data_IF_870695797090
#
_entry.id   IF_870695797090
#
_cell.length_a   1.000
_cell.length_b   1.000
_cell.length_c   1.000
_cell.angle_alpha   90.00
_cell.angle_beta   90.00
_cell.angle_gamma   90.00
#
_symmetry.space_group_name_H-M   'P 1'
#
loop_
_entity.id
_entity.type
_entity.pdbx_description
1 polymer ?
#
# COMPACT_ATOMS: atom_id res chain seq x y z
N UNK A 1 -18.62 10.33 27.83
CA UNK A 1 -19.76 10.92 27.15
C UNK A 1 -19.76 10.13 25.78
N UNK A 2 -21.18 9.33 25.65
CA UNK A 2 -21.47 8.37 25.02
C UNK A 2 -21.69 8.87 23.73
N UNK A 3 -21.20 7.94 22.20
CA UNK A 3 -21.61 7.99 21.30
C UNK A 3 -23.24 8.28 20.92
N UNK A 4 -24.13 8.07 21.77
CA UNK A 4 -25.56 8.03 21.68
C UNK A 4 -25.79 9.33 22.02
N UNK A 5 -25.12 10.53 23.26
CA UNK A 5 -24.76 11.77 22.70
C UNK A 5 -24.58 12.71 22.15
N UNK A 6 -23.45 11.97 21.26
CA UNK A 6 -22.84 12.78 20.51
C UNK A 6 -24.10 12.97 19.17
N UNK A 7 -24.86 11.82 18.57
CA UNK A 7 -26.11 12.13 18.07
C UNK A 7 -26.78 12.94 17.87
N UNK A 8 -27.23 12.91 19.57
CA UNK A 8 -28.22 14.31 19.76
C UNK A 8 -27.75 15.88 19.98
N UNK A 9 -26.57 15.31 20.04
CA UNK A 9 -26.18 17.18 20.42
C UNK A 9 -25.49 17.92 19.68
N UNK A 10 -24.72 16.84 18.59
CA UNK A 10 -23.37 17.71 17.68
C UNK A 10 -24.09 17.57 16.13
N UNK A 11 -23.91 19.31 15.93
CA UNK A 11 -25.11 19.41 14.80
C UNK A 11 -24.10 20.05 13.75
N UNK A 12 -23.13 20.19 13.56
CA UNK A 12 -21.86 20.61 13.01
C UNK A 12 -20.78 19.65 12.54
N UNK A 13 -20.16 19.63 11.44
CA UNK A 13 -18.67 19.16 11.47
C UNK A 13 -17.55 19.53 11.66
N UNK A 14 -17.57 20.48 12.11
CA UNK A 14 -16.79 20.98 13.52
C UNK A 14 -16.75 20.52 14.89
N UNK A 15 -18.04 20.31 15.23
CA UNK A 15 -18.36 19.70 16.04
C UNK A 15 -18.22 17.93 16.42
N UNK A 16 -18.15 16.96 15.25
CA UNK A 16 -17.89 16.07 15.35
C UNK A 16 -16.53 15.46 14.79
N UNK A 17 -15.83 16.79 14.50
CA UNK A 17 -14.24 16.69 14.52
C UNK A 17 -13.50 16.60 15.49
N UNK A 18 -13.80 17.82 16.87
CA UNK A 18 -13.36 17.66 17.68
C UNK A 18 -13.74 16.75 18.78
N UNK A 19 -15.07 16.31 18.49
CA UNK A 19 -15.70 14.65 19.08
C UNK A 19 -14.84 13.71 18.38
N UNK A 20 -14.77 13.20 17.79
CA UNK A 20 -13.65 12.63 16.93
C UNK A 20 -12.22 12.30 17.42
N UNK A 21 -11.09 13.86 17.41
CA UNK A 21 -9.78 13.89 17.98
C UNK A 21 -10.22 13.60 18.98
N UNK A 22 -11.34 13.56 20.00
CA UNK A 22 -11.05 13.47 21.77
C UNK A 22 -11.24 11.91 21.68
N UNK A 23 -12.15 11.61 21.17
CA UNK A 23 -12.46 9.68 21.14
C UNK A 23 -11.40 9.54 20.65
N UNK A 24 -10.82 9.76 19.38
CA UNK A 24 -9.51 8.58 19.07
C UNK A 24 -8.01 8.57 20.13
N UNK A 25 -7.71 9.96 20.59
CA UNK A 25 -6.91 10.23 21.33
C UNK A 25 -7.18 9.57 22.51
N UNK A 26 -8.73 9.66 23.64
CA UNK A 26 -8.83 8.84 24.73
C UNK A 26 -8.90 7.00 24.52
N UNK A 27 -9.23 6.59 22.96
CA UNK A 27 -9.08 5.15 22.67
C UNK A 27 -7.37 5.08 22.50
N UNK A 28 -6.42 5.62 22.33
CA UNK A 28 -5.00 5.50 22.08
C UNK A 28 -4.89 4.89 20.93
N UNK A 29 -5.58 4.98 19.88
CA UNK A 29 -5.82 4.34 18.27
C UNK A 29 -4.26 4.67 17.92
N UNK A 30 -3.91 3.87 17.40
CA UNK A 30 -2.33 4.09 15.76
C UNK A 30 -3.30 4.10 14.81
N UNK A 31 -2.39 4.80 14.22
CA UNK A 31 -2.60 5.58 12.65
C UNK A 31 -1.08 5.27 12.00
N UNK A 32 -1.06 5.05 10.45
CA UNK A 32 -0.07 4.51 9.93
C UNK A 32 -0.80 3.72 8.41
N UNK A 33 -2.08 3.94 8.39
CA UNK A 33 -2.84 3.02 6.86
C UNK A 33 -3.32 4.48 6.09
N UNK A 34 -2.03 5.29 6.06
CA UNK A 34 -2.82 6.86 5.07
C UNK A 34 -2.63 7.67 5.88
N UNK A 35 -3.35 7.94 6.88
CA UNK A 35 -3.05 9.61 8.26
C UNK A 35 -1.98 8.83 9.18
N UNK A 36 -1.72 9.97 9.54
CA UNK A 36 -0.52 10.30 11.29
C UNK A 36 -0.72 10.18 12.30
N UNK A 37 -2.15 10.77 12.30
CA UNK A 37 -2.48 11.37 13.42
C UNK A 37 -4.20 11.03 13.71
N UNK A 38 -4.78 11.27 14.86
CA UNK A 38 -6.03 11.64 14.62
C UNK A 38 -7.19 12.62 14.01
N UNK A 39 -6.18 13.89 13.88
CA UNK A 39 -6.91 14.62 13.01
C UNK A 39 -7.42 14.48 11.87
N UNK A 40 -6.42 13.97 11.18
CA UNK A 40 -6.63 13.74 9.41
C UNK A 40 -7.64 12.43 9.51
N UNK A 41 -7.54 11.71 10.10
CA UNK A 41 -8.00 10.29 9.91
C UNK A 41 -9.64 10.64 10.56
N UNK A 42 -9.68 11.41 11.55
CA UNK A 42 -11.24 12.36 12.00
C UNK A 42 -11.85 13.00 10.52
N UNK A 43 -10.69 13.88 10.25
CA UNK A 43 -11.36 14.40 8.76
C UNK A 43 -11.43 13.54 7.34
N UNK A 44 -10.30 12.79 7.42
CA UNK A 44 -10.96 11.49 6.17
C UNK A 44 -12.35 11.27 6.32
N UNK A 45 -12.22 10.43 7.53
CA UNK A 45 -13.98 9.49 8.06
C UNK A 45 -15.20 10.40 7.60
N UNK A 46 -14.88 11.80 8.41
CA UNK A 46 -16.35 12.85 8.50
C UNK A 46 -16.30 13.19 6.74
N UNK A 47 -15.61 13.43 5.96
CA UNK A 47 -15.44 14.07 5.03
C UNK A 47 -15.80 12.92 3.58
N UNK A 48 -15.04 11.44 4.01
CA UNK A 48 -15.74 10.64 3.14
C UNK A 48 -17.06 10.17 3.29
N UNK A 49 -17.56 10.30 4.50
CA UNK A 49 -18.88 9.54 4.60
C UNK A 49 -20.07 10.79 4.31
N UNK A 50 -19.52 12.08 4.33
CA UNK A 50 -20.61 13.24 3.83
C UNK A 50 -20.47 13.60 2.50
N UNK A 51 -19.58 12.50 1.75
CA UNK A 51 -19.33 12.60 0.51
C UNK A 51 -18.89 13.84 0.10
N UNK A 52 -17.88 14.81 0.89
CA UNK A 52 -17.42 15.81 0.77
C UNK A 52 -16.43 15.66 0.23
N UNK A 53 -15.30 16.52 -0.66
CA UNK A 53 -14.16 16.73 -0.98
C UNK A 53 -12.89 16.40 0.16
N UNK A 54 -12.30 15.46 -0.38
CA UNK A 54 -11.14 14.79 1.05
C UNK A 54 -9.92 15.59 1.31
N UNK A 55 -10.05 16.81 -0.10
CA UNK A 55 -8.85 18.04 0.24
C UNK A 55 -9.24 19.11 1.06
N UNK A 56 -10.57 19.17 1.37
CA UNK A 56 -10.87 20.27 1.95
C UNK A 56 -11.86 20.16 3.11
N UNK A 57 -11.45 20.84 4.22
CA UNK A 57 -12.06 20.57 5.30
C UNK A 57 -12.78 21.56 5.81
N UNK A 58 -12.17 23.07 5.64
CA UNK A 58 -12.52 24.41 5.96
C UNK A 58 -13.93 25.04 5.91
N UNK A 59 -14.17 24.93 4.51
CA UNK A 59 -15.27 25.40 4.10
C UNK A 59 -16.62 24.78 4.63
N UNK A 60 -16.59 23.83 5.07
CA UNK A 60 -17.83 22.81 5.83
C UNK A 60 -17.78 22.50 7.59
N UNK A 61 -16.72 23.49 8.48
CA UNK A 61 -16.68 23.40 9.29
C UNK A 61 -17.92 23.66 9.98
N UNK A 62 -18.27 25.06 9.46
CA UNK A 62 -19.77 25.39 10.12
C UNK A 62 -21.25 25.08 9.29
N UNK A 63 -21.08 24.38 8.79
CA UNK A 63 -22.42 23.61 8.03
C UNK A 63 -22.81 22.98 9.00
N UNK A 64 -24.29 22.60 8.93
CA UNK A 64 -25.40 22.26 9.88
C UNK A 64 -25.85 20.82 9.40
N UNK A 65 -25.93 19.63 10.02
CA UNK A 65 -25.66 18.42 9.33
C UNK A 65 -27.04 17.98 9.94
N UNK A 66 -27.50 16.87 8.78
CA UNK A 66 -29.09 16.52 8.82
C UNK A 66 -28.67 15.66 9.89
N UNK A 67 -29.78 15.19 10.68
CA UNK A 67 -29.74 13.90 11.41
C UNK A 67 -29.02 12.86 10.99
N UNK A 68 -29.21 12.54 9.70
CA UNK A 68 -29.21 11.55 9.23
C UNK A 68 -27.88 11.43 8.72
N UNK A 69 -27.24 12.48 8.58
CA UNK A 69 -25.74 12.46 8.55
C UNK A 69 -24.81 12.82 9.83
N UNK A 70 -25.39 13.66 10.77
CA UNK A 70 -24.93 12.90 11.78
C UNK A 70 -24.61 11.31 12.60
N UNK A 71 -25.70 10.39 12.26
CA UNK A 71 -25.80 9.54 12.76
C UNK A 71 -24.46 8.66 11.98
N UNK A 72 -24.51 9.13 10.68
CA UNK A 72 -23.80 8.06 9.84
C UNK A 72 -22.20 8.58 9.94
N UNK A 73 -22.19 9.45 10.67
CA UNK A 73 -20.58 9.99 11.18
C UNK A 73 -20.44 9.34 12.22
N UNK A 74 -21.39 9.82 13.48
CA UNK A 74 -21.45 9.01 14.75
C UNK A 74 -21.05 7.39 14.85
N UNK A 75 -21.51 7.09 13.44
CA UNK A 75 -21.62 5.71 13.77
C UNK A 75 -20.19 5.26 12.89
N UNK A 76 -19.46 5.81 11.92
CA UNK A 76 -18.25 5.04 11.35
C UNK A 76 -17.29 5.58 12.32
N UNK A 77 -17.47 6.55 13.19
CA UNK A 77 -16.06 7.50 14.14
C UNK A 77 -16.43 6.26 15.71
N UNK A 78 -17.47 5.64 15.98
CA UNK A 78 -17.76 4.48 16.75
C UNK A 78 -17.20 3.40 16.61
N UNK A 79 -17.32 3.21 15.35
CA UNK A 79 -16.69 1.41 14.64
C UNK A 79 -15.23 1.80 14.82
N UNK A 80 -14.76 3.14 14.25
CA UNK A 80 -13.19 3.51 14.26
C UNK A 80 -12.59 2.92 15.66
N UNK A 81 -13.44 3.26 16.71
CA UNK A 81 -12.90 3.33 17.93
C UNK A 81 -12.87 1.98 18.45
N UNK A 82 -14.37 1.23 18.49
CA UNK A 82 -14.60 -0.23 18.53
C UNK A 82 -13.97 -0.87 18.20
N UNK A 83 -13.43 -1.19 16.84
CA UNK A 83 -13.18 -2.49 15.79
C UNK A 83 -11.74 -1.88 15.71
N UNK A 84 -11.82 -0.72 16.14
CA UNK A 84 -10.05 -0.49 15.85
C UNK A 84 -9.51 -0.83 13.93
N UNK A 85 -10.01 -1.05 13.14
CA UNK A 85 -9.94 -0.95 11.80
C UNK A 85 -9.39 0.09 11.68
N UNK A 86 -8.53 0.13 10.46
CA UNK A 86 -7.64 1.03 9.65
C UNK A 86 -8.98 1.97 8.89
N UNK A 87 -8.77 3.25 9.33
CA UNK A 87 -9.53 4.11 8.28
C UNK A 87 -9.80 3.63 6.91
N UNK A 88 -8.90 3.08 6.23
CA UNK A 88 -8.81 2.46 4.89
C UNK A 88 -10.25 1.30 4.90
N UNK A 89 -10.27 0.50 6.03
CA UNK A 89 -10.99 -0.91 5.54
C UNK A 89 -12.61 -0.05 6.10
N UNK A 90 -12.84 0.85 6.96
CA UNK A 90 -14.24 1.14 7.07
C UNK A 90 -15.07 1.87 5.99
N UNK A 91 -13.93 2.75 5.05
CA UNK A 91 -14.52 3.30 3.55
C UNK A 91 -14.21 2.72 2.60
N UNK A 92 -13.67 1.24 2.84
CA UNK A 92 -13.26 0.14 1.53
C UNK A 92 -12.50 1.14 0.36
N UNK A 93 -11.60 2.48 0.82
CA UNK A 93 -10.44 3.13 -0.33
C UNK A 93 -9.45 3.68 0.65
N UNK A 94 -8.29 3.36 -0.33
CA UNK A 94 -7.17 3.77 -0.17
C UNK A 94 -6.28 4.94 -0.93
N UNK A 95 -5.42 5.49 -0.77
CA UNK A 95 -4.72 6.27 -1.13
C UNK A 95 -3.13 6.09 -2.17
N UNK A 96 -2.56 6.07 -2.65
CA UNK A 96 -1.58 5.87 -3.00
C UNK A 96 -1.51 7.16 -3.96
N UNK A 97 -0.41 8.23 -3.07
CA UNK A 97 -0.55 9.60 -3.65
C UNK A 97 -1.84 10.16 -4.27
N UNK A 98 -1.98 10.19 -5.21
CA UNK A 98 -3.40 10.82 -6.18
C UNK A 98 -3.95 9.65 -6.99
N UNK A 99 -3.67 8.81 -6.68
CA UNK A 99 -4.43 7.00 -7.05
C UNK A 99 -5.64 6.35 -6.01
N UNK A 100 -6.75 6.43 -5.98
CA UNK A 100 -7.33 5.63 -5.42
C UNK A 100 -7.64 4.24 -5.62
N UNK A 101 -7.97 3.39 -4.87
CA UNK A 101 -8.12 2.43 -4.98
C UNK A 101 -8.75 1.53 -3.80
N UNK A 102 -9.79 0.46 -4.29
CA UNK A 102 -10.61 -0.10 -3.25
C UNK A 102 -9.52 -1.11 -2.33
N UNK A 103 -10.06 -1.24 -1.17
CA UNK A 103 -9.08 -2.17 -0.12
C UNK A 103 -10.57 -2.88 0.84
N UNK A 104 -9.66 -4.04 1.11
CA UNK A 104 -10.78 -4.50 2.54
C UNK A 104 -9.76 -5.46 3.02
N UNK A 105 -10.08 -6.17 4.36
CA UNK A 105 -9.12 -7.12 5.03
C UNK A 105 -8.36 -8.35 4.45
N UNK A 106 -8.62 -8.46 3.35
CA UNK A 106 -7.73 -9.48 2.00
C UNK A 106 -6.52 -8.90 1.77
N UNK A 107 -6.53 -7.62 1.57
CA UNK A 107 -4.99 -7.22 1.13
C UNK A 107 -4.05 -6.28 2.13
N UNK A 108 -3.06 -5.60 1.89
CA UNK A 108 -2.46 -4.55 2.94
C UNK A 108 -3.02 -3.70 2.34
N UNK A 109 -3.05 -2.40 3.51
CA UNK A 109 -3.41 -1.04 3.10
C UNK A 109 -2.49 -0.70 2.07
N UNK A 110 -2.35 -0.03 0.82
CA UNK A 110 -1.11 0.52 -0.08
C UNK A 110 -0.31 1.72 0.90
N UNK A 111 0.75 1.23 0.73
CA UNK A 111 1.38 2.63 1.36
C UNK A 111 3.40 2.40 0.74
N UNK A 112 3.37 1.55 -0.20
CA UNK A 112 5.00 1.41 -0.38
C UNK A 112 5.23 2.67 -1.55
N UNK A 113 7.00 2.54 -0.89
CA UNK A 113 7.89 3.81 -1.38
C UNK A 113 8.33 3.82 -3.11
N UNK A 114 8.13 2.94 -2.72
CA UNK A 114 8.28 2.38 -4.86
C UNK A 114 7.12 3.32 -5.59
N UNK A 115 6.12 3.70 -5.53
CA UNK A 115 5.26 4.74 -5.36
C UNK A 115 5.83 5.70 -6.27
N UNK A 116 6.46 6.55 -5.61
CA UNK A 116 7.47 8.15 -5.82
C UNK A 116 8.22 7.30 -7.16
N UNK A 117 9.03 6.22 -6.88
CA UNK A 117 10.11 5.92 -7.82
C UNK A 117 9.40 5.46 -8.89
N UNK A 118 8.28 5.09 -9.11
CA UNK A 118 7.52 4.52 -10.45
C UNK A 118 6.47 5.95 -10.83
N UNK A 119 6.26 7.25 -10.25
CA UNK A 119 5.87 8.69 -10.50
C UNK A 119 7.03 9.43 -11.50
N UNK A 120 7.99 8.93 -11.03
CA UNK A 120 9.53 9.35 -11.47
C UNK A 120 10.01 8.64 -12.54
N UNK A 121 9.51 7.84 -12.92
CA UNK A 121 9.40 6.68 -14.11
C UNK A 121 10.97 6.06 -13.87
N UNK A 122 11.39 5.68 -12.31
CA UNK A 122 12.45 5.38 -12.50
C UNK A 122 13.64 5.86 -12.87
N UNK A 123 14.07 6.82 -12.89
CA UNK A 123 15.12 7.99 -13.50
C UNK A 123 15.92 7.99 -12.29
N UNK A 124 17.60 8.66 -12.81
CA UNK A 124 17.51 8.00 -14.57
C UNK A 124 18.70 6.84 -15.44
N UNK A 125 17.73 5.75 -14.71
CA UNK A 125 18.17 4.43 -14.36
C UNK A 125 17.42 3.82 -16.12
N UNK A 126 15.91 4.07 -16.19
CA UNK A 126 15.50 4.12 -17.26
C UNK A 126 15.50 5.89 -17.87
N UNK A 127 16.02 5.18 -19.23
CA UNK A 127 16.36 6.33 -20.18
C UNK A 127 15.08 6.42 -21.09
N UNK A 128 14.56 5.80 -21.53
CA UNK A 128 13.18 5.49 -21.67
C UNK A 128 12.35 4.80 -21.93
N UNK A 129 11.19 5.60 -21.31
CA UNK A 129 9.98 4.87 -20.61
C UNK A 129 9.41 3.82 -21.58
N UNK A 130 9.27 4.44 -22.67
CA UNK A 130 8.68 3.52 -23.74
C UNK A 130 9.06 2.17 -24.24
N UNK A 131 10.73 2.38 -23.71
CA UNK A 131 11.54 0.93 -23.88
C UNK A 131 11.51 0.21 -23.03
N UNK A 132 10.60 0.47 -22.06
CA UNK A 132 10.01 -0.68 -20.82
C UNK A 132 8.82 -1.49 -21.52
N UNK A 133 8.43 -3.08 -21.74
CA UNK A 133 7.21 -3.60 -22.51
C UNK A 133 7.06 -4.63 -21.88
N UNK A 134 8.01 -5.27 -20.77
CA UNK A 134 7.04 -6.28 -20.18
C UNK A 134 7.82 -6.04 -18.42
N UNK A 135 6.63 -5.92 -17.43
CA UNK A 135 6.85 -5.41 -16.42
C UNK A 135 5.71 -6.84 -15.19
N UNK A 136 6.47 -6.86 -14.31
CA UNK A 136 6.18 -7.92 -12.99
C UNK A 136 5.70 -7.37 -11.36
N UNK A 137 4.84 -6.74 -11.20
CA UNK A 137 4.54 -6.85 -10.00
C UNK A 137 4.30 -8.07 -8.69
N UNK A 138 5.66 -8.27 -7.94
CA UNK A 138 5.68 -9.36 -7.23
C UNK A 138 5.11 -9.18 -6.07
N UNK A 139 4.33 -10.10 -5.49
CA UNK A 139 3.58 -9.59 -4.31
C UNK A 139 2.41 -8.69 -3.90
N UNK A 140 1.73 -8.48 -5.25
CA UNK A 140 0.81 -7.34 -6.10
C UNK A 140 -0.49 -6.94 -5.25
N UNK A 141 -0.44 -7.57 -3.97
CA UNK A 141 -1.88 -7.33 -3.20
C UNK A 141 -3.00 -6.80 -3.85
N UNK A 142 -3.26 -5.30 -3.57
CA UNK A 142 -4.28 -5.07 -4.48
C UNK A 142 -4.26 -4.82 -5.76
N UNK A 143 -3.07 -5.06 -6.12
CA UNK A 143 -2.63 -4.29 -7.81
C UNK A 143 -2.35 -2.89 -7.39
N UNK A 144 -2.01 -2.36 -6.89
CA UNK A 144 -1.89 -0.78 -6.44
C UNK A 144 -0.52 -0.51 -7.24
N UNK A 145 0.76 -1.16 -7.48
CA UNK A 145 2.19 -1.09 -7.99
C UNK A 145 1.95 -1.49 -9.20
N UNK A 146 1.00 -2.59 -9.51
CA UNK A 146 1.06 -2.80 -10.88
C UNK A 146 -0.29 -2.02 -11.47
N UNK A 147 -0.82 -1.36 -11.18
CA UNK A 147 -1.52 -0.37 -12.00
C UNK A 147 -0.79 1.25 -12.06
N UNK A 148 -0.17 1.41 -10.94
CA UNK A 148 0.74 2.54 -11.27
C UNK A 148 1.60 2.42 -12.22
N UNK A 149 2.36 0.83 -12.34
CA UNK A 149 3.58 0.66 -13.51
C UNK A 149 2.69 0.92 -15.03
N UNK A 150 1.50 0.36 -14.78
CA UNK A 150 0.81 0.21 -16.20
C UNK A 150 0.57 1.82 -17.06
N UNK A 151 0.39 2.44 -15.79
CA UNK A 151 -0.20 4.02 -15.75
C UNK A 151 1.39 4.63 -16.46
N UNK A 152 2.18 4.44 -15.55
CA UNK A 152 3.78 5.12 -15.92
C UNK A 152 3.97 4.79 -17.12
N UNK A 153 3.94 3.61 -17.52
CA UNK A 153 4.87 2.54 -18.68
C UNK A 153 3.79 2.09 -19.67
N UNK A 154 2.80 2.97 -20.64
CA UNK A 154 1.72 2.81 -21.34
C UNK A 154 1.95 1.52 -22.12
N UNK A 155 3.40 1.41 -23.11
CA UNK A 155 3.49 0.14 -23.38
C UNK A 155 3.69 -1.25 -22.81
N UNK A 156 4.14 -1.10 -21.50
CA UNK A 156 4.46 -2.21 -20.67
C UNK A 156 3.48 -3.81 -20.58
N UNK A 157 3.01 -4.36 -20.93
CA UNK A 157 2.36 -5.97 -20.53
C UNK A 157 2.72 -6.30 -19.37
N UNK A 158 2.04 -6.04 -18.20
CA UNK A 158 2.12 -6.72 -16.71
C UNK A 158 1.68 -7.85 -15.91
N UNK A 159 2.69 -8.53 -15.76
CA UNK A 159 1.95 -9.60 -14.81
C UNK A 159 1.86 -9.48 -13.27
N UNK A 160 0.54 -8.84 -12.70
CA UNK A 160 0.94 -8.75 -11.29
C UNK A 160 0.51 -10.39 -10.56
N UNK A 161 1.43 -10.85 -9.62
CA UNK A 161 1.24 -12.07 -8.87
C UNK A 161 1.02 -12.17 -7.65
N UNK A 162 0.49 -12.63 -6.77
CA UNK A 162 0.35 -12.98 -5.86
C UNK A 162 -0.10 -14.63 -5.08
N UNK A 163 0.32 -14.66 -3.99
CA UNK A 163 0.01 -16.10 -3.26
C UNK A 163 -1.84 -16.09 -3.15
N UNK A 164 -2.44 -15.50 -2.52
CA UNK A 164 -3.89 -14.70 -2.39
C UNK A 164 -4.20 -14.80 -3.66
N UNK A 165 -5.34 -15.74 -3.78
CA UNK A 165 -6.59 -15.51 -4.53
C UNK A 165 -6.91 -14.22 -3.95
N UNK A 166 -7.42 -14.57 -2.29
CA UNK A 166 -8.12 -13.20 -2.05
C UNK A 166 -7.69 -11.98 -2.25
N UNK A 167 -6.46 -11.47 -1.97
CA UNK A 167 -5.87 -10.40 -2.46
C UNK A 167 -5.49 -10.08 -4.44
N UNK A 168 -5.85 -11.30 -4.84
CA UNK A 168 -6.18 -11.18 -6.47
C UNK A 168 -7.24 -10.44 -7.22
N UNK A 169 -8.72 -11.03 -6.23
CA UNK A 169 -9.89 -10.43 -6.06
C UNK A 169 -9.94 -9.10 -6.46
N UNK A 170 -9.20 -8.40 -5.13
CA UNK A 170 -9.46 -7.34 -4.55
C UNK A 170 -8.45 -6.33 -5.79
N UNK A 171 -7.40 -6.83 -6.25
CA UNK A 171 -6.64 -6.64 -7.62
C UNK A 171 -7.53 -6.53 -8.80
N UNK A 172 -8.34 -7.77 -8.84
CA UNK A 172 -9.07 -7.60 -10.47
C UNK A 172 -10.05 -6.43 -9.87
N UNK A 173 -10.55 -6.10 -9.32
CA UNK A 173 -11.56 -5.21 -8.93
C UNK A 173 -11.06 -3.81 -9.66
N UNK A 174 -9.69 -3.18 -8.91
CA UNK A 174 -8.72 -2.47 -8.83
C UNK A 174 -8.68 -1.71 -10.11
N UNK A 175 -7.62 -3.05 -10.72
CA UNK A 175 -7.33 -3.61 -12.26
C UNK A 175 -8.84 -2.71 -13.74
N UNK A 176 -9.88 -3.15 -13.51
CA UNK A 176 -11.05 -3.06 -13.92
C UNK A 176 -11.70 -1.33 -13.91
N UNK A 177 -11.38 -1.10 -12.49
CA UNK A 177 -11.90 0.70 -12.14
C UNK A 177 -10.86 1.48 -12.86
N UNK A 178 -9.55 1.19 -12.85
CA UNK A 178 -8.92 1.74 -14.49
C UNK A 178 -8.44 1.25 -15.32
N UNK A 179 -9.64 0.53 -15.84
CA UNK A 179 -9.60 0.10 -17.26
C UNK A 179 -8.62 -0.16 -17.77
N UNK A 180 -7.61 -1.32 -17.04
CA UNK A 180 -6.06 -2.09 -17.67
C UNK A 180 -6.45 -3.72 -17.61
N UNK A 181 -7.74 -4.20 -18.14
CA UNK A 181 -7.48 -5.42 -17.92
C UNK A 181 -7.04 -6.09 -19.11
N UNK A 182 -6.91 -5.48 -20.19
CA UNK A 182 -5.51 -5.60 -21.59
C UNK A 182 -4.22 -5.64 -21.24
N UNK A 183 -4.18 -4.71 -20.45
CA UNK A 183 -2.64 -4.65 -20.30
C UNK A 183 -2.35 -5.66 -19.00
N UNK A 184 -2.37 -5.67 -18.07
CA UNK A 184 -2.82 -6.31 -16.60
C UNK A 184 -3.29 -7.36 -16.69
N UNK A 185 -2.42 -8.46 -16.42
CA UNK A 185 -2.62 -10.50 -15.90
C UNK A 185 -2.12 -10.57 -14.78
N UNK A 186 -3.22 -10.82 -14.39
CA UNK A 186 -3.50 -11.19 -12.77
C UNK A 186 -3.11 -12.68 -12.33
N UNK A 187 -2.09 -13.15 -11.73
CA UNK A 187 -1.53 -14.56 -11.59
C UNK A 187 -1.20 -14.77 -10.30
N UNK A 188 -2.09 -16.03 -9.86
CA UNK A 188 -1.80 -16.76 -8.78
C UNK A 188 -0.31 -17.64 -8.54
N UNK A 189 0.46 -17.25 -8.00
CA UNK A 189 1.86 -17.94 -7.95
C UNK A 189 2.50 -17.75 -6.33
N UNK A 190 3.34 -18.39 -6.47
CA UNK A 190 3.95 -18.57 -4.73
C UNK A 190 5.30 -18.11 -5.82
N UNK A 191 5.97 -16.58 -5.70
CA UNK A 191 6.65 -15.99 -6.01
C UNK A 191 7.26 -16.48 -7.57
N UNK A 192 7.65 -17.05 -8.07
CA UNK A 192 8.26 -17.06 -9.79
C UNK A 192 7.82 -18.69 -9.31
N UNK A 193 6.90 -19.38 -9.05
CA UNK A 193 6.96 -20.26 -9.67
C UNK A 193 6.12 -20.82 -10.19
N UNK A 194 4.78 -19.59 -10.55
CA UNK A 194 3.77 -20.11 -12.54
C UNK A 194 4.64 -18.98 -13.16
N UNK A 195 5.89 -18.76 -12.95
CA UNK A 195 6.03 -17.63 -13.85
C UNK A 195 7.44 -18.37 -15.24
N UNK A 196 7.82 -19.47 -15.40
CA UNK A 196 8.92 -20.43 -16.01
C UNK A 196 8.61 -19.85 -17.00
N UNK A 197 9.58 -19.77 -17.90
CA UNK A 197 9.89 -19.44 -19.16
C UNK A 197 9.66 -17.51 -19.98
N UNK A 198 8.91 -16.80 -18.91
CA UNK A 198 8.66 -15.40 -18.55
C UNK A 198 9.59 -14.56 -17.94
N UNK A 199 9.91 -13.65 -19.01
CA UNK A 199 10.76 -12.40 -18.81
C UNK A 199 10.52 -11.22 -18.31
N UNK A 200 11.29 -9.69 -17.80
CA UNK A 200 10.85 -8.93 -17.05
C UNK A 200 11.78 -7.80 -18.02
N UNK A 201 11.35 -6.78 -18.44
CA UNK A 201 12.00 -5.44 -18.30
C UNK A 201 12.29 -4.24 -16.94
N UNK A 202 10.74 -5.09 -16.48
CA UNK A 202 11.08 -4.09 -15.01
C UNK A 202 10.40 -5.55 -13.97
N UNK A 203 11.14 -5.63 -12.76
CA UNK A 203 10.45 -6.40 -11.51
C UNK A 203 10.48 -5.83 -10.78
N UNK A 204 9.20 -4.72 -10.25
CA UNK A 204 8.99 -4.32 -8.87
C UNK A 204 8.42 -5.59 -7.43
N UNK A 205 8.24 -5.49 -6.62
CA UNK A 205 8.68 -6.60 -5.21
C UNK A 205 8.00 -5.38 -3.74
N UNK A 206 7.28 -5.39 -3.67
CA UNK A 206 7.05 -4.68 -2.02
C UNK A 206 6.30 -6.28 -1.05
N UNK A 207 7.52 -7.32 -0.99
CA UNK A 207 7.12 -8.36 -0.84
C UNK A 207 7.19 -7.99 0.95
N UNK A 208 6.31 -9.02 1.83
CA UNK A 208 6.21 -9.01 3.22
C UNK A 208 8.28 -8.77 3.72
N UNK A 209 8.19 -8.07 4.85
CA UNK A 209 9.61 -7.97 5.16
C UNK A 209 9.48 -7.79 7.09
N UNK A 210 8.18 -8.04 7.72
CA UNK A 210 8.18 -8.03 9.17
C UNK A 210 8.59 -9.18 10.00
N UNK A 211 9.90 -9.02 10.53
CA UNK A 211 10.24 -10.12 11.31
C UNK A 211 9.07 -10.58 12.23
N UNK A 212 9.45 -11.68 12.62
CA UNK A 212 8.49 -12.26 13.64
C UNK A 212 8.21 -11.80 15.34
N UNK A 213 9.82 -10.99 15.69
CA UNK A 213 9.23 -9.99 17.02
C UNK A 213 8.59 -8.90 16.83
N UNK A 214 8.60 -8.58 15.37
CA UNK A 214 8.10 -6.89 15.45
C UNK A 214 6.32 -7.41 15.40
N UNK A 215 6.12 -8.24 14.64
CA UNK A 215 5.00 -8.88 14.50
C UNK A 215 3.93 -9.45 15.80
N UNK A 216 4.99 -9.31 16.68
CA UNK A 216 4.62 -9.66 18.09
C UNK A 216 3.86 -8.12 18.99
N UNK A 217 4.99 -7.27 18.44
CA UNK A 217 4.80 -5.95 19.17
C UNK A 217 3.37 -5.14 18.19
N UNK A 218 3.41 -5.43 17.05
CA UNK A 218 2.09 -5.03 16.27
C UNK A 218 1.30 -3.81 17.20
N UNK A 219 0.84 -2.44 16.61
CA UNK A 219 -0.72 -2.03 17.61
C UNK A 219 -1.59 -3.21 17.17
N UNK A 220 -2.99 -2.84 17.37
CA UNK A 220 -4.10 -3.69 17.10
C UNK A 220 -4.92 -3.46 15.58
N UNK A 221 -4.28 -2.21 15.66
CA UNK A 221 -4.70 -1.50 13.62
C UNK A 221 -3.98 -2.67 12.84
N UNK A 222 -2.56 -2.40 13.11
CA UNK A 222 -1.90 -3.23 11.99
C UNK A 222 -2.40 -4.68 12.01
N UNK A 223 -3.00 -5.39 13.08
CA UNK A 223 -3.17 -6.41 13.03
C UNK A 223 -4.03 -7.13 12.28
N UNK A 224 -5.10 -5.99 12.09
CA UNK A 224 -6.47 -6.14 11.23
C UNK A 224 -5.86 -6.38 10.01
N UNK A 225 -4.85 -6.05 9.29
CA UNK A 225 -4.07 -6.33 8.04
C UNK A 225 -3.48 -7.83 7.74
N UNK A 226 -3.52 -8.54 6.42
CA UNK A 226 -3.41 -9.94 6.58
C UNK A 226 -2.12 -10.15 7.00
N UNK A 227 -1.70 -11.49 8.05
CA UNK A 227 -0.48 -11.86 8.54
C UNK A 227 0.82 -11.86 7.38
N UNK A 228 -0.10 -12.83 6.33
CA UNK A 228 0.65 -12.78 4.75
C UNK A 228 1.18 -12.04 4.28
N UNK A 229 0.52 -10.58 4.71
CA UNK A 229 1.26 -9.63 3.61
C UNK A 229 2.09 -8.66 4.51
N UNK A 230 2.53 -9.54 6.00
CA UNK A 230 3.63 -8.53 6.66
C UNK A 230 4.45 -9.35 6.86
N UNK A 231 4.36 -10.39 7.54
CA UNK A 231 5.32 -11.49 8.11
C UNK A 231 5.85 -12.19 7.08
N UNK A 232 7.29 -12.18 7.54
CA UNK A 232 8.42 -12.70 6.20
C UNK A 232 9.57 -13.55 7.60
N UNK A 233 9.19 -14.52 7.47
CA UNK A 233 10.19 -15.03 8.82
C UNK A 233 10.93 -14.91 9.81
N UNK A 234 12.01 -15.12 10.35
CA UNK A 234 12.89 -14.97 11.27
C UNK A 234 13.10 -13.62 11.04
N UNK A 235 14.18 -12.87 9.45
CA UNK A 235 15.10 -12.36 9.48
C UNK A 235 13.98 -10.95 8.90
N UNK A 236 12.80 -11.44 8.19
CA UNK A 236 12.28 -10.17 7.64
C UNK A 236 12.53 -10.51 5.83
N UNK A 237 13.61 -11.46 5.58
CA UNK A 237 13.88 -11.09 4.12
C UNK A 237 13.70 -12.60 3.41
N UNK A 238 13.21 -13.29 4.03
CA UNK A 238 12.95 -14.61 3.54
C UNK A 238 12.44 -14.49 1.74
N UNK A 239 11.19 -14.21 1.65
CA UNK A 239 11.11 -13.42 -0.11
C UNK A 239 12.10 -12.57 -0.44
N UNK A 240 12.59 -11.98 -0.15
CA UNK A 240 13.52 -11.37 -0.42
C UNK A 240 14.90 -11.91 -0.88
N UNK A 241 15.33 -13.14 -0.05
CA UNK A 241 16.52 -14.03 -0.52
C UNK A 241 15.97 -14.85 -2.03
N UNK A 242 14.32 -15.22 -1.51
CA UNK A 242 14.07 -16.01 -2.79
C UNK A 242 14.17 -15.05 -4.30
N UNK A 243 14.33 -13.74 -4.18
CA UNK A 243 13.62 -12.69 -5.13
C UNK A 243 14.88 -12.86 -5.87
N UNK A 244 16.13 -12.10 -4.34
CA UNK A 244 17.73 -11.91 -5.58
C UNK A 244 18.24 -13.36 -5.77
N UNK A 245 17.94 -14.41 -5.90
CA UNK A 245 18.35 -15.82 -6.65
C UNK A 245 17.52 -16.10 -7.92
N UNK A 246 16.15 -15.93 -7.93
CA UNK A 246 15.70 -15.84 -9.06
C UNK A 246 15.18 -15.40 -10.23
N UNK A 247 15.57 -13.71 -9.58
CA UNK A 247 15.05 -12.66 -10.25
C UNK A 247 16.34 -12.44 -12.02
N UNK A 248 17.57 -13.45 -11.83
CA UNK A 248 18.77 -13.29 -12.74
C UNK A 248 17.90 -14.40 -14.19
N UNK A 249 16.80 -15.06 -13.67
CA UNK A 249 16.22 -15.96 -14.98
C UNK A 249 14.75 -15.81 -15.39
N UNK A 250 14.55 -14.13 -14.47
CA UNK A 250 13.45 -13.38 -15.44
C UNK A 250 13.29 -12.45 -16.07
N UNK A 251 14.52 -11.61 -15.65
CA UNK A 251 15.15 -10.51 -16.62
C UNK A 251 15.26 -10.36 -17.35
N UNK A 252 15.71 -9.58 -18.45
CA UNK A 252 15.73 -9.46 -19.76
C UNK A 252 16.87 -9.15 -19.77
N UNK A 253 17.97 -8.87 -20.40
CA UNK A 253 19.24 -7.80 -20.40
C UNK A 253 19.11 -6.41 -20.39
N UNK A 254 19.79 -5.84 -19.22
CA UNK A 254 19.30 -4.76 -18.64
C UNK A 254 18.50 -4.61 -17.83
N UNK A 255 17.52 -5.85 -17.72
CA UNK A 255 16.05 -5.62 -16.56
C UNK A 255 16.69 -5.10 -15.41
N UNK A 256 15.61 -4.34 -14.86
CA UNK A 256 15.79 -3.72 -13.45
C UNK A 256 14.99 -4.66 -12.53
N UNK A 257 15.32 -4.70 -11.47
CA UNK A 257 15.03 -5.17 -9.76
C UNK A 257 14.88 -4.22 -9.33
N UNK A 258 13.90 -4.01 -8.42
CA UNK A 258 13.21 -2.71 -7.75
C UNK A 258 12.81 -3.42 -6.34
N UNK A 259 13.07 -3.47 -5.36
CA UNK A 259 12.42 -3.70 -4.06
C UNK A 259 12.60 -3.21 -2.68
N UNK A 260 11.20 -3.16 -2.11
CA UNK A 260 11.27 -2.23 -0.78
C UNK A 260 11.44 -3.62 -0.02
N UNK A 261 12.07 -3.37 1.13
CA UNK A 261 12.58 -4.18 2.37
C UNK A 261 12.68 -3.31 3.80
N UNK A 262 11.65 -2.52 4.11
CA UNK A 262 11.47 -2.09 5.32
C UNK A 262 12.85 -1.31 5.50
N UNK A 263 13.38 -1.70 6.79
CA UNK A 263 14.21 -1.51 7.90
C UNK A 263 15.59 -2.66 7.99
N UNK A 264 15.46 -3.31 7.12
CA UNK A 264 16.27 -4.40 7.03
C UNK A 264 17.54 -4.17 5.96
N UNK A 265 17.87 -3.34 5.82
CA UNK A 265 19.56 -2.97 5.01
C UNK A 265 20.26 -3.33 5.53
N UNK A 266 21.01 -3.39 6.77
CA UNK A 266 22.23 -4.00 7.06
C UNK A 266 22.18 -5.40 7.08
N UNK A 267 21.18 -6.31 7.40
CA UNK A 267 20.85 -7.76 7.43
C UNK A 267 20.68 -7.77 5.85
N UNK A 268 20.40 -7.35 4.89
CA UNK A 268 20.56 -7.83 3.58
C UNK A 268 22.02 -7.24 2.98
N UNK A 269 22.90 -6.70 3.13
CA UNK A 269 24.08 -6.31 2.79
C UNK A 269 24.86 -7.02 2.93
N UNK A 270 24.51 -7.79 4.86
CA UNK A 270 25.40 -8.41 5.31
C UNK A 270 25.33 -10.16 4.50
N UNK A 271 24.05 -10.96 4.32
CA UNK A 271 23.87 -11.64 3.92
C UNK A 271 24.15 -11.45 2.06
N UNK A 272 24.27 -10.99 1.49
CA UNK A 272 24.61 -10.57 0.25
C UNK A 272 25.86 -9.52 -0.03
N UNK A 273 26.97 -9.48 0.69
CA UNK A 273 28.14 -8.90 0.59
C UNK A 273 29.08 -8.49 -0.97
N UNK A 274 28.72 -9.36 -1.92
CA UNK A 274 28.95 -9.21 -3.09
C UNK A 274 28.30 -8.34 -3.99
N UNK A 275 26.71 -8.57 -3.61
CA UNK A 275 25.86 -7.14 -4.60
C UNK A 275 25.89 -6.01 -4.30
N UNK A 276 26.18 -5.47 -5.63
CA UNK A 276 26.44 -3.88 -4.96
C UNK A 276 24.61 -3.13 -5.35
N UNK A 277 24.44 -3.25 -4.16
CA UNK A 277 22.96 -2.35 -4.06
C UNK A 277 22.90 -1.11 -4.20
N UNK A 278 21.89 -0.57 -4.92
CA UNK A 278 21.94 0.69 -5.37
C UNK A 278 20.72 1.02 -4.47
N UNK A 279 20.74 1.62 -3.75
CA UNK A 279 19.98 2.48 -2.47
C UNK A 279 19.32 3.43 -3.20
N UNK A 280 17.76 3.59 -3.32
CA UNK A 280 17.20 4.42 -4.12
C UNK A 280 16.79 5.32 -2.88
N UNK A 281 16.59 7.21 -3.37
CA UNK A 281 16.37 8.20 -2.11
C UNK A 281 14.60 8.07 -2.34
N UNK A 282 13.87 7.71 -1.07
CA UNK A 282 13.33 7.69 -1.07
C UNK A 282 12.37 9.26 0.19
N UNK A 283 11.51 9.40 0.35
CA UNK A 283 10.46 10.41 1.11
C UNK A 283 11.17 10.00 2.66
N UNK A 284 11.29 8.49 2.97
CA UNK A 284 11.59 7.89 4.21
C UNK A 284 12.90 8.03 4.60
N UNK A 285 13.61 8.17 3.17
CA UNK A 285 14.93 8.14 3.65
C UNK A 285 15.95 7.42 2.03
N UNK A 286 16.98 6.66 2.50
CA UNK A 286 17.81 6.23 1.44
C UNK A 286 18.04 5.03 1.56
N UNK A 287 17.33 4.00 2.39
CA UNK A 287 17.45 2.74 3.56
C UNK A 287 16.11 1.41 2.92
N UNK A 288 15.42 1.93 1.95
CA UNK A 288 14.24 1.33 1.93
C UNK A 288 13.45 0.14 0.94
N UNK A 289 14.37 1.05 0.14
CA UNK A 289 14.42 0.54 -1.43
C UNK A 289 15.65 0.32 -2.57
N UNK A 290 15.52 -0.70 -2.70
CA UNK A 290 17.10 -1.19 -3.66
C UNK A 290 16.38 -1.24 -4.92
N UNK A 291 17.76 -0.99 -5.92
CA UNK A 291 17.93 -1.26 -7.37
C UNK A 291 18.77 -2.82 -7.78
N UNK A 292 18.92 -3.16 -8.20
CA UNK A 292 19.57 -4.01 -9.45
C UNK A 292 19.52 -4.01 -9.91
N UNK A 293 20.24 -3.92 -11.17
CA UNK A 293 20.28 -4.85 -12.81
C UNK A 293 20.38 -6.49 -12.98
N UNK A 294 19.99 -6.44 -13.82
CA UNK A 294 20.27 -8.37 -14.34
C UNK A 294 21.72 -8.72 -14.08
N UNK A 295 22.82 -7.96 -14.60
CA UNK A 295 24.15 -7.97 -14.98
C UNK A 295 24.64 -7.83 -13.43
N UNK A 296 23.81 -7.47 -12.56
CA UNK A 296 24.68 -7.50 -11.00
C UNK A 296 24.27 -8.47 -10.76
N UNK A 297 23.02 -8.99 -10.36
CA UNK A 297 22.56 -10.06 -10.24
C UNK A 297 23.44 -11.98 -10.61
N UNK A 298 23.71 -11.80 -11.59
CA UNK A 298 24.54 -12.72 -12.68
C UNK A 298 26.03 -13.30 -12.17
#
# INVERSE_FOLDING_TARGET
MNFEDAKSRLTTVRDLLRFAVSRFNQAELFFGHGTTNAFDEAAYLILHTLHLPLDRLEPFLDAHLLQEEVDSVVEILRRRVEERQPAPYLTHEAWLGDLRFYVDERVIVPRSFIAELLREQLQPWVEDPEAITSGLDMCTGSGCLAILMALTFPNTLIDAVDLSTDALDVARRNVADYGLEDQLSLIQSDLFTALEGRRYDLIVSNPPYVNAPSMQTLPEEYRREPVAALASGEDGLEHVHTILREAPKHLNKGGLLVVEIGHNRDALEEAFPELPFTWLEVSAGDEHVFLLTREQLA
#
